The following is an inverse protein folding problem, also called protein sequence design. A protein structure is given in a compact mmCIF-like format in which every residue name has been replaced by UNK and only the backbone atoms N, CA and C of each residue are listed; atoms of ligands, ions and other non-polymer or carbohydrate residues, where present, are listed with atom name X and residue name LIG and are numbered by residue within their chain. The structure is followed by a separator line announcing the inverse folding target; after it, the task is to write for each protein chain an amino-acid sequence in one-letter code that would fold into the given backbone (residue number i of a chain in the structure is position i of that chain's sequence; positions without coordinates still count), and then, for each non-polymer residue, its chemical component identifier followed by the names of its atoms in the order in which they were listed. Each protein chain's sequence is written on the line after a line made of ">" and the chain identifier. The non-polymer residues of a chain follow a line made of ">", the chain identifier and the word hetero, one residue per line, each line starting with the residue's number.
data_IF_705382008822
#
_entry.id   IF_705382008822
#
_cell.length_a   1.000
_cell.length_b   1.000
_cell.length_c   1.000
_cell.angle_alpha   90.00
_cell.angle_beta   90.00
_cell.angle_gamma   90.00
#
_symmetry.space_group_name_H-M   'P 1'
#
loop_
_entity.id
_entity.type
_entity.pdbx_description
1 polymer ?
#
# COMPACT_ATOMS: atom_id res chain seq x y z
N UNK A 1 -2.33 -4.75 3.00
CA UNK A 1 -2.32 -3.85 2.68
C UNK A 1 -3.23 -3.73 0.76
N UNK A 2 -4.24 -3.61 0.67
CA UNK A 2 -5.11 -3.56 -1.04
C UNK A 2 -4.54 -2.17 -1.14
N UNK A 3 -4.07 -1.77 -2.37
CA UNK A 3 -3.33 -0.49 -2.78
C UNK A 3 -4.23 -0.76 -4.58
N UNK A 4 -4.78 0.34 -5.25
CA UNK A 4 -5.06 0.14 -6.84
C UNK A 4 -4.86 1.98 -6.99
N UNK A 5 -4.58 2.00 -8.92
CA UNK A 5 -4.66 2.73 -9.17
C UNK A 5 -5.35 2.83 -10.62
N UNK A 6 -5.86 4.23 -11.59
CA UNK A 6 -6.14 3.86 -12.80
C UNK A 6 -5.14 3.51 -13.94
N UNK A 7 -3.81 3.32 -13.82
CA UNK A 7 -2.53 2.44 -14.10
C UNK A 7 -1.65 2.48 -13.07
N UNK A 8 -0.60 2.01 -13.88
CA UNK A 8 0.31 1.50 -13.30
C UNK A 8 1.65 2.61 -12.18
N UNK A 9 1.35 3.64 -13.09
CA UNK A 9 2.29 5.21 -12.32
C UNK A 9 1.24 5.89 -11.46
N UNK A 10 -0.02 5.63 -11.69
CA UNK A 10 -0.91 5.66 -10.35
C UNK A 10 -1.06 5.12 -9.75
N UNK A 11 -0.81 3.74 -9.35
CA UNK A 11 -0.87 2.32 -8.21
C UNK A 11 0.51 2.79 -7.29
N UNK A 12 1.70 3.34 -8.35
CA UNK A 12 3.21 3.26 -7.59
C UNK A 12 2.88 4.57 -7.02
N UNK A 13 2.13 5.72 -7.52
CA UNK A 13 2.28 7.07 -6.66
C UNK A 13 1.26 6.77 -5.39
N UNK A 14 -0.05 5.85 -5.71
CA UNK A 14 -0.84 5.27 -4.34
C UNK A 14 -0.03 5.00 -2.94
N UNK A 15 0.76 3.87 -3.39
CA UNK A 15 1.91 3.37 -2.71
C UNK A 15 2.60 3.98 -1.69
N UNK A 16 3.47 5.22 -2.69
CA UNK A 16 4.10 5.84 -2.35
C UNK A 16 3.69 6.52 -0.96
N UNK A 17 2.08 7.17 -1.07
CA UNK A 17 1.50 7.81 -0.33
C UNK A 17 0.84 7.51 0.98
N UNK A 18 0.72 6.22 0.73
CA UNK A 18 0.37 5.00 1.81
C UNK A 18 1.42 5.23 2.33
N UNK A 19 2.44 4.64 1.98
CA UNK A 19 4.46 4.49 2.76
C UNK A 19 4.16 5.43 3.70
N UNK A 20 4.09 6.96 3.43
CA UNK A 20 4.25 8.32 3.82
C UNK A 20 3.39 8.54 4.97
N UNK A 21 1.69 7.88 4.66
CA UNK A 21 1.11 8.27 5.63
C UNK A 21 1.20 7.46 6.94
N UNK A 22 1.25 6.20 6.77
CA UNK A 22 1.66 5.00 7.93
C UNK A 22 3.09 5.34 8.21
N UNK A 23 4.09 6.06 8.17
CA UNK A 23 5.69 6.56 8.67
C UNK A 23 5.07 7.31 9.60
N UNK A 24 4.20 8.01 9.18
CA UNK A 24 3.87 9.53 10.26
C UNK A 24 3.48 9.27 11.29
N UNK A 25 4.14 10.01 12.22
CA UNK A 25 3.33 9.84 14.32
C UNK A 25 2.21 11.06 13.80
N UNK A 26 1.12 10.50 15.12
CA UNK A 26 1.08 9.42 15.34
C UNK A 26 0.43 8.48 14.47
N UNK A 27 1.41 6.84 14.71
CA UNK A 27 0.09 6.15 13.63
C UNK A 27 -0.86 5.72 13.51
N UNK A 28 -1.12 5.42 12.68
CA UNK A 28 -2.40 4.74 12.30
C UNK A 28 -2.22 3.31 12.86
N UNK A 29 -3.51 2.09 13.43
CA UNK A 29 -3.53 0.61 13.37
C UNK A 29 -3.51 0.51 12.11
N UNK A 30 -2.33 -0.60 11.35
CA UNK A 30 -2.72 -0.99 10.40
C UNK A 30 -3.70 -1.97 9.82
N UNK A 31 -3.95 -2.54 11.29
CA UNK A 31 -5.76 -3.36 10.98
C UNK A 31 -6.96 -2.32 10.50
N UNK A 32 -7.04 -0.91 10.40
CA UNK A 32 -7.73 -0.26 10.56
C UNK A 32 -7.84 0.84 8.96
N UNK A 33 -6.34 0.80 8.71
CA UNK A 33 -6.06 1.36 7.31
C UNK A 33 -6.52 -0.13 6.32
N UNK A 34 -6.24 -1.12 7.11
CA UNK A 34 -6.06 -2.22 6.08
C UNK A 34 -7.85 -2.55 5.78
N UNK A 35 -8.64 -2.14 6.88
CA UNK A 35 -10.16 -2.59 6.62
C UNK A 35 -10.23 -1.06 6.23
N UNK A 36 -10.43 -0.10 5.73
CA UNK A 36 -10.80 1.41 5.31
C UNK A 36 -10.14 1.14 4.00
N UNK A 37 -9.37 0.55 3.37
CA UNK A 37 -8.95 0.47 2.10
C UNK A 37 -9.66 -0.89 1.26
N UNK A 38 -9.81 -2.12 2.00
CA UNK A 38 -10.76 -2.96 1.72
C UNK A 38 -12.09 -2.97 0.93
N UNK A 39 -12.80 -2.12 1.89
CA UNK A 39 -14.53 -1.84 2.14
C UNK A 39 -14.49 -0.33 1.63
N UNK A 40 -13.68 0.32 1.69
CA UNK A 40 -14.85 2.00 1.51
C UNK A 40 -13.64 2.46 0.32
N UNK A 41 -12.63 1.77 -0.39
CA UNK A 41 -11.77 2.59 -1.63
C UNK A 41 -12.54 1.91 -2.42
N UNK A 42 -12.49 2.65 -3.52
CA UNK A 42 -12.85 2.20 -5.25
C UNK A 42 -11.19 1.17 -5.47
N UNK A 43 -11.72 0.27 -5.78
CA UNK A 43 -10.97 -0.59 -6.78
C UNK A 43 -10.50 -0.49 -8.04
N UNK A 44 -9.54 0.56 -8.69
CA UNK A 44 -9.62 0.30 -9.58
C UNK A 44 -8.50 -0.92 -10.89
N UNK A 45 -8.44 -0.74 -11.81
CA UNK A 45 -7.35 -2.21 -12.45
C UNK A 45 -6.59 -2.02 -12.39
N UNK A 46 -5.59 -1.61 -12.11
CA UNK A 46 -4.31 -1.75 -11.56
C UNK A 46 -4.31 -2.02 -10.26
N UNK A 47 -3.78 -3.08 -9.46
CA UNK A 47 -3.83 -3.69 -8.69
C UNK A 47 -2.42 -3.79 -7.25
N UNK A 48 -2.28 -3.95 -6.95
CA UNK A 48 -0.95 -4.54 -5.90
C UNK A 48 -1.68 -4.89 -4.46
N UNK A 49 -1.06 -5.64 -3.47
CA UNK A 49 -1.37 -6.00 -2.02
C UNK A 49 0.08 -6.27 -1.47
N UNK A 50 0.26 -5.68 -0.82
CA UNK A 50 1.57 -5.67 0.63
C UNK A 50 1.12 -6.69 1.57
N UNK A 51 1.21 -7.68 1.51
CA UNK A 51 1.46 -8.39 3.53
C UNK A 51 2.46 -7.99 3.85
N UNK A 52 1.99 -7.92 5.33
CA UNK A 52 2.73 -6.95 6.20
C UNK A 52 2.43 -7.69 7.90
N UNK A 53 3.00 -7.70 8.79
CA UNK A 53 2.48 -7.96 10.44
C UNK A 53 2.91 -7.12 10.83
N UNK A 54 3.76 -6.11 10.18
CA UNK A 54 4.07 -4.63 11.08
C UNK A 54 4.24 -3.80 10.03
N UNK A 55 4.41 -2.33 10.61
CA UNK A 55 3.75 -0.96 10.16
C UNK A 55 4.90 -0.84 9.47
N UNK A 56 6.58 -1.34 9.47
CA UNK A 56 7.31 -0.97 8.84
C UNK A 56 7.34 -1.57 7.45
N UNK A 57 7.17 -3.26 7.81
CA UNK A 57 7.04 -3.99 7.02
C UNK A 57 6.47 -3.56 5.66
N UNK A 58 4.99 -3.01 6.41
CA UNK A 58 4.11 -2.39 5.33
C UNK A 58 4.67 -1.29 4.58
N UNK A 59 5.28 -0.22 5.17
CA UNK A 59 6.16 0.59 4.49
C UNK A 59 7.62 0.14 3.72
N UNK A 60 7.85 -0.48 4.05
CA UNK A 60 8.76 -1.21 3.15
C UNK A 60 7.99 -1.91 1.68
N UNK A 61 7.17 -2.56 2.12
CA UNK A 61 6.56 -3.07 0.83
C UNK A 61 5.95 -2.31 -0.19
N UNK A 62 5.11 -1.05 0.20
CA UNK A 62 4.67 0.13 -0.72
C UNK A 62 5.31 0.55 -0.92
N UNK A 63 6.38 0.98 -0.46
CA UNK A 63 7.73 1.57 -1.25
C UNK A 63 8.54 0.77 -2.28
N UNK A 64 8.87 -0.49 -2.07
CA UNK A 64 9.25 -1.36 -2.98
C UNK A 64 7.99 -1.63 -4.26
N UNK A 65 6.47 -1.35 -3.86
CA UNK A 65 6.10 -1.21 -4.67
C UNK A 65 5.70 0.05 -5.62
N UNK A 66 5.68 1.35 -5.07
CA UNK A 66 6.13 2.71 -5.60
C UNK A 66 7.19 2.41 -6.64
N UNK A 67 8.43 1.98 -6.59
CA UNK A 67 9.56 1.94 -7.00
C UNK A 67 9.33 0.98 -8.37
N UNK A 68 8.14 0.20 -8.61
CA UNK A 68 7.62 -0.56 -9.63
C UNK A 68 9.34 -2.10 -9.17
N UNK A 69 9.42 -1.95 -8.45
CA UNK A 69 10.43 -3.01 -7.67
C UNK A 69 9.74 -4.32 -7.15
N UNK A 70 10.21 -5.31 -7.59
CA UNK A 70 9.45 -7.17 -7.42
C UNK A 70 9.74 -6.68 -5.81
N UNK A 71 8.70 -7.54 -4.70
CA UNK A 71 9.05 -7.70 -3.55
C UNK A 71 8.63 -8.99 -2.88
N UNK A 72 9.63 -9.34 -2.12
CA UNK A 72 8.99 -10.66 -1.74
C UNK A 72 7.44 -10.64 -1.25
N UNK A 73 6.82 -9.75 -0.30
CA UNK A 73 5.74 -9.35 0.03
C UNK A 73 4.83 -8.66 -0.53
N UNK A 74 4.97 -8.32 -2.00
CA UNK A 74 4.05 -7.68 -2.84
C UNK A 74 3.63 -8.77 -4.25
N UNK A 75 2.30 -8.67 -4.03
CA UNK A 75 1.58 -9.44 -5.07
C UNK A 75 0.68 -8.43 -6.24
N UNK A 76 1.14 -8.01 -7.38
CA UNK A 76 0.19 -7.20 -8.39
C UNK A 76 -0.76 -7.96 -8.95
#
# INVERSE_FOLDING_TARGET
>A
LAVSGTSPHALARNAARLADHLGRPPGTKLSDVACSLATTRTHHPTRGVVIAGTTDEAVAGLRALAADGSHDTVVT
#
